data_IF_133680450942
#
_entry.id   IF_133680450942
#
_cell.length_a   1.000
_cell.length_b   1.000
_cell.length_c   1.000
_cell.angle_alpha   90.00
_cell.angle_beta   90.00
_cell.angle_gamma   90.00
#
_symmetry.space_group_name_H-M   'P 1'
#
loop_
_entity.id
_entity.type
_entity.pdbx_description
1 polymer ?
#
# COMPACT_ATOMS: atom_id res chain seq x y z
N UNK A 1 17.40 -4.56 -2.06
CA UNK A 1 16.52 -4.76 -3.22
C UNK A 1 15.72 -3.20 -3.80
N UNK A 2 15.67 -2.49 -3.63
CA UNK A 2 14.62 -1.62 -2.70
C UNK A 2 14.22 -0.11 -3.72
N UNK A 3 14.88 -0.42 -4.47
CA UNK A 3 14.78 1.05 -5.63
C UNK A 3 13.08 0.58 -6.85
N UNK A 4 13.10 -0.85 -6.82
CA UNK A 4 12.09 -1.21 -7.48
C UNK A 4 10.79 -0.78 -6.36
N UNK A 5 10.50 -0.85 -5.27
CA UNK A 5 9.41 -0.67 -4.24
C UNK A 5 9.11 1.02 -4.30
N UNK A 6 10.50 1.75 -4.16
CA UNK A 6 10.52 2.78 -4.60
C UNK A 6 9.78 3.35 -5.66
N UNK A 7 9.89 2.87 -6.78
CA UNK A 7 9.60 3.46 -7.96
C UNK A 7 7.94 2.97 -8.24
N UNK A 8 7.39 2.22 -7.63
CA UNK A 8 6.24 1.12 -7.56
C UNK A 8 5.30 2.29 -6.69
N UNK A 9 5.66 2.58 -5.66
CA UNK A 9 5.25 3.64 -4.81
C UNK A 9 4.68 5.07 -5.29
N UNK A 10 6.07 5.51 -5.89
CA UNK A 10 5.79 6.63 -6.88
C UNK A 10 4.57 6.35 -7.74
N UNK A 11 4.67 5.67 -8.51
CA UNK A 11 3.43 5.51 -9.83
C UNK A 11 2.07 5.32 -8.73
N UNK A 12 2.00 4.64 -7.58
CA UNK A 12 0.77 4.72 -6.63
C UNK A 12 0.38 5.40 -6.24
N UNK A 13 1.83 6.85 -5.75
CA UNK A 13 0.92 7.70 -5.35
C UNK A 13 0.32 8.88 -6.56
N UNK A 14 1.53 8.54 -7.49
CA UNK A 14 0.34 9.42 -8.84
C UNK A 14 -0.86 8.89 -9.04
N UNK A 15 -1.17 7.53 -9.13
CA UNK A 15 -2.59 7.37 -9.42
C UNK A 15 -3.26 7.46 -8.35
N UNK A 16 -3.02 7.71 -7.35
CA UNK A 16 -4.34 8.80 -6.32
C UNK A 16 -3.69 9.84 -6.36
N UNK A 17 -3.07 10.68 -6.95
CA UNK A 17 -3.51 11.71 -7.60
C UNK A 17 -4.19 12.25 -8.38
N UNK A 18 -4.28 11.24 -9.51
CA UNK A 18 -5.20 11.46 -10.66
C UNK A 18 -6.49 10.92 -10.26
N UNK A 19 -6.88 10.12 -8.72
CA UNK A 19 -8.07 10.12 -8.34
C UNK A 19 -8.76 11.03 -7.57
N UNK A 20 -7.81 11.73 -7.23
CA UNK A 20 -8.04 13.38 -6.66
C UNK A 20 -8.34 14.15 -7.45
N UNK A 21 -7.88 14.37 -8.80
CA UNK A 21 -8.01 15.43 -9.72
C UNK A 21 -9.28 15.06 -10.25
N UNK A 22 -10.13 13.39 -10.68
CA UNK A 22 -11.13 12.75 -11.04
C UNK A 22 -12.49 13.37 -10.20
N UNK A 23 -12.10 13.67 -9.03
CA UNK A 23 -12.76 14.34 -7.64
C UNK A 23 -13.34 15.99 -7.15
N UNK A 24 -12.79 16.63 -7.78
CA UNK A 24 -12.24 18.06 -7.67
C UNK A 24 -13.93 18.80 -7.45
N UNK A 25 -14.74 17.92 -7.60
CA UNK A 25 -16.33 18.41 -7.71
C UNK A 25 -16.67 17.92 -5.88
N UNK A 26 -16.05 16.82 -5.23
CA UNK A 26 -16.52 16.14 -4.47
C UNK A 26 -15.11 16.17 -2.99
N UNK A 27 -15.27 17.70 -2.24
CA UNK A 27 -14.01 17.84 -1.54
C UNK A 27 -13.46 16.47 0.11
N UNK A 28 -14.31 16.31 0.40
CA UNK A 28 -13.95 15.33 0.99
C UNK A 28 -13.32 13.94 0.47
N UNK A 29 -13.79 13.43 -0.66
CA UNK A 29 -13.07 12.53 -1.75
C UNK A 29 -11.90 13.07 -1.82
N UNK A 30 -11.55 14.07 -2.90
CA UNK A 30 -10.81 15.29 -3.05
C UNK A 30 -9.60 15.02 -1.89
N UNK A 31 -9.60 15.25 -0.78
CA UNK A 31 -9.03 16.07 -0.10
C UNK A 31 -8.32 14.37 0.62
N UNK A 32 -8.85 13.22 0.52
CA UNK A 32 -8.47 11.75 1.09
C UNK A 32 -7.57 10.85 -0.01
N UNK A 33 -7.98 11.61 -1.36
CA UNK A 33 -7.02 11.11 -2.09
C UNK A 33 -5.83 11.74 -2.69
N UNK A 34 -5.44 13.07 -2.18
CA UNK A 34 -4.59 13.50 -1.90
C UNK A 34 -3.72 13.37 -1.29
N UNK A 35 -4.60 13.66 0.07
CA UNK A 35 -3.90 12.67 1.28
C UNK A 35 -3.26 11.44 1.14
N UNK A 36 -3.90 10.36 0.62
CA UNK A 36 -3.26 8.81 0.33
C UNK A 36 -2.20 9.34 -0.52
N UNK A 37 -1.89 10.09 -1.86
CA UNK A 37 -0.91 10.29 -2.81
C UNK A 37 0.40 11.03 -1.71
N UNK A 38 0.12 12.14 -0.85
CA UNK A 38 1.11 12.65 -0.33
C UNK A 38 1.53 11.64 0.51
N UNK A 39 0.92 10.75 1.48
CA UNK A 39 1.38 10.42 2.04
C UNK A 39 2.35 8.71 1.28
N UNK A 40 1.97 8.14 0.51
CA UNK A 40 2.63 7.66 -0.87
C UNK A 40 3.63 8.04 -1.00
N UNK A 41 3.97 9.14 -1.51
CA UNK A 41 4.65 9.99 -1.84
C UNK A 41 6.23 10.01 -1.37
N UNK A 42 5.93 10.24 0.10
CA UNK A 42 7.07 10.58 1.26
C UNK A 42 7.24 9.29 1.49
N UNK A 43 6.69 8.10 1.36
CA UNK A 43 7.08 6.49 1.74
C UNK A 43 8.03 5.96 0.30
N UNK A 44 7.63 6.73 -0.54
CA UNK A 44 8.47 6.39 -2.26
C UNK A 44 9.29 7.29 -2.01
N UNK A 45 9.78 8.80 -1.40
CA UNK A 45 11.01 9.30 -1.21
C UNK A 45 11.92 8.52 0.09
N UNK A 46 11.29 8.07 0.51
CA UNK A 46 12.29 7.59 2.19
C UNK A 46 12.33 6.15 1.23
N UNK A 47 12.27 5.34 0.95
CA UNK A 47 12.67 4.24 -0.15
C UNK A 47 13.39 4.54 -1.24
N UNK A 48 13.24 6.06 -2.17
CA UNK A 48 14.39 5.80 -2.87
C UNK A 48 15.47 5.97 -2.54
N UNK A 49 15.61 7.05 -1.33
CA UNK A 49 16.89 7.79 -0.75
C UNK A 49 17.08 6.64 0.51
N UNK A 50 16.64 6.03 0.36
CA UNK A 50 16.90 4.75 1.86
C UNK A 50 16.95 5.68 3.23
N UNK A 51 16.24 6.97 3.95
CA UNK A 51 16.51 7.44 4.80
C UNK A 51 16.29 6.70 5.88
N UNK A 52 15.21 5.48 6.07
CA UNK A 52 15.03 4.86 6.84
C UNK A 52 16.08 3.94 7.41
N UNK A 53 16.54 3.36 6.75
CA UNK A 53 17.91 2.82 6.95
C UNK A 53 19.01 3.22 7.94
N UNK A 54 19.14 4.57 7.56
CA UNK A 54 19.82 5.76 7.96
C UNK A 54 19.76 6.09 9.53
N UNK A 55 18.15 5.45 9.91
CA UNK A 55 17.41 5.75 11.14
C UNK A 55 17.60 4.31 11.46
N UNK A 56 17.59 3.47 10.98
CA UNK A 56 17.47 2.07 12.25
C UNK A 56 18.65 1.83 12.12
N UNK A 57 20.14 2.80 11.75
CA UNK A 57 21.49 2.53 12.08
C UNK A 57 21.36 3.40 13.38
N UNK A 58 20.58 4.39 13.84
CA UNK A 58 20.51 4.93 15.00
C UNK A 58 19.45 4.83 16.28
N UNK A 59 18.28 4.17 15.73
CA UNK A 59 17.47 3.56 16.90
C UNK A 59 17.13 2.10 17.20
N UNK A 60 17.73 1.28 15.88
CA UNK A 60 17.88 -0.22 16.39
C UNK A 60 16.17 -1.16 16.62
N UNK A 61 15.38 -0.48 16.24
CA UNK A 61 14.21 -1.05 16.65
C UNK A 61 13.44 -0.75 15.42
N UNK A 62 12.51 -1.17 14.10
CA UNK A 62 11.76 -1.21 13.31
C UNK A 62 10.61 -1.87 12.95
N UNK A 63 10.23 -3.37 14.19
CA UNK A 63 9.20 -3.55 13.82
C UNK A 63 7.55 -3.17 14.41
N UNK A 64 7.50 -2.54 15.35
CA UNK A 64 6.39 -2.03 16.28
C UNK A 64 5.97 -1.09 14.88
N UNK A 65 7.01 -0.33 14.11
CA UNK A 65 6.03 0.46 13.02
C UNK A 65 5.80 -0.53 12.19
N UNK A 66 5.72 -1.50 11.77
CA UNK A 66 5.66 -2.20 10.95
C UNK A 66 4.11 -2.80 11.22
N UNK A 67 3.88 -2.75 12.32
CA UNK A 67 2.62 -3.51 12.94
C UNK A 67 1.51 -2.56 13.01
N UNK A 68 1.59 -0.78 13.30
CA UNK A 68 0.94 0.23 13.61
C UNK A 68 0.81 0.67 11.56
N UNK A 69 1.06 0.26 10.61
CA UNK A 69 1.11 0.43 9.37
C UNK A 69 0.34 -0.44 8.71
N UNK A 70 0.31 -1.07 9.42
CA UNK A 70 -0.89 -2.70 8.79
C UNK A 70 -2.46 -2.24 9.20
N UNK A 71 -2.15 -2.02 10.44
CA UNK A 71 -3.32 -1.29 11.32
C UNK A 71 -4.13 0.42 10.61
N UNK A 72 -3.19 1.16 10.23
CA UNK A 72 -3.54 1.57 9.64
C UNK A 72 -4.32 1.68 7.88
N UNK A 73 -3.83 0.78 7.20
CA UNK A 73 -3.82 0.25 6.23
C UNK A 73 -5.66 -0.30 6.27
N UNK A 74 -5.67 -1.23 6.76
CA UNK A 74 -6.78 -1.67 7.14
C UNK A 74 -7.63 -0.61 7.71
N UNK A 75 -7.51 0.06 8.71
CA UNK A 75 -8.56 1.01 8.56
C UNK A 75 -9.02 2.17 7.26
N UNK A 76 -7.80 2.85 6.76
CA UNK A 76 -7.79 3.49 5.65
C UNK A 76 -8.63 2.96 4.69
N UNK A 77 -8.41 1.61 4.18
CA UNK A 77 -9.36 1.06 3.40
C UNK A 77 -11.01 0.69 3.56
N UNK A 78 -11.10 0.55 5.19
CA UNK A 78 -12.22 0.88 5.62
C UNK A 78 -13.44 2.39 5.44
N UNK A 79 -12.22 3.09 6.24
CA UNK A 79 -12.67 4.67 5.76
C UNK A 79 -12.83 5.39 4.54
N UNK A 80 -12.20 4.77 3.46
CA UNK A 80 -12.47 4.91 2.28
C UNK A 80 -13.66 4.36 1.42
N UNK A 81 -13.84 3.03 1.79
CA UNK A 81 -14.50 2.36 1.76
C UNK A 81 -16.28 3.44 2.08
N UNK A 82 -16.11 3.61 2.94
CA UNK A 82 -17.00 4.64 3.79
C UNK A 82 -17.61 5.97 3.31
N UNK A 83 -16.66 6.84 2.67
CA UNK A 83 -16.35 7.98 2.13
C UNK A 83 -16.65 8.39 0.72
N UNK A 84 -16.36 7.23 -0.07
CA UNK A 84 -16.56 6.79 -1.85
C UNK A 84 -17.21 5.73 -1.81
N UNK A 85 -18.35 5.69 -2.63
CA UNK A 85 -18.49 4.34 -3.59
C UNK A 85 -17.32 4.09 -4.23
N UNK A 86 -16.53 2.90 -3.76
CA UNK A 86 -15.52 1.92 -4.37
C UNK A 86 -16.34 1.07 -5.24
N UNK A 87 -15.69 0.61 -6.28
CA UNK A 87 -16.67 -0.69 -7.10
C UNK A 87 -16.07 -1.54 -6.15
N UNK A 88 -17.03 -2.73 -6.49
CA UNK A 88 -17.20 -4.01 -6.08
C UNK A 88 -15.76 -4.60 -6.10
N UNK A 89 -15.34 -4.48 -7.45
CA UNK A 89 -13.79 -5.28 -7.88
C UNK A 89 -12.76 -4.33 -7.21
N UNK A 90 -12.83 -2.82 -7.32
CA UNK A 90 -11.66 -1.98 -6.42
C UNK A 90 -11.70 -2.30 -4.88
N UNK A 91 -12.77 -3.18 -4.48
CA UNK A 91 -12.75 -2.95 -3.08
C UNK A 91 -12.40 -4.57 -2.58
N UNK A 92 -12.97 -5.80 -3.50
CA UNK A 92 -11.81 -6.40 -3.49
C UNK A 92 -10.64 -6.76 -3.84
N UNK A 93 -10.53 -5.71 -4.41
CA UNK A 93 -8.79 -5.92 -4.66
C UNK A 93 -7.97 -5.13 -3.54
N UNK A 94 -8.15 -4.24 -3.07
CA UNK A 94 -8.11 -3.68 -1.97
C UNK A 94 -7.72 -4.56 -1.04
N UNK A 95 -9.15 -5.23 -0.52
CA UNK A 95 -8.78 -6.47 0.79
C UNK A 95 -8.34 -7.53 0.07
N UNK A 96 -7.56 -8.26 -1.07
CA UNK A 96 -7.16 -9.34 -1.25
C UNK A 96 -5.47 -8.62 -1.24
N UNK A 97 -5.34 -7.15 -1.42
CA UNK A 97 -3.93 -6.77 -1.15
C UNK A 97 -3.69 -6.56 0.01
N UNK A 98 -4.61 -6.07 1.04
CA UNK A 98 -4.37 -5.92 2.14
C UNK A 98 -3.95 -7.13 2.91
N UNK A 99 -4.48 -8.67 2.36
CA UNK A 99 -4.35 -10.02 2.79
C UNK A 99 -3.04 -9.91 2.28
N UNK A 100 -2.53 -10.45 1.37
CA UNK A 100 -1.05 -10.33 1.32
C UNK A 100 -0.11 -9.82 2.24
N UNK A 101 -0.51 -8.28 2.34
CA UNK A 101 0.64 -7.71 3.14
C UNK A 101 0.11 -8.47 4.44
N UNK A 102 -0.31 -8.30 4.92
CA UNK A 102 -0.58 -9.23 6.39
C UNK A 102 -0.19 -10.10 6.30
N UNK A 103 -0.12 -11.32 5.33
CA UNK A 103 0.82 -12.66 5.21
C UNK A 103 1.96 -12.52 4.85
N UNK A 104 2.82 -11.40 3.96
CA UNK A 104 3.95 -10.57 4.32
C UNK A 104 4.27 -10.29 5.55
N UNK A 105 3.87 -9.23 6.17
CA UNK A 105 4.35 -8.88 7.56
C UNK A 105 4.40 -10.06 8.26
N UNK A 106 3.53 -11.30 8.16
CA UNK A 106 3.60 -12.55 9.22
C UNK A 106 4.89 -13.14 8.77
N UNK A 107 5.45 -13.56 7.77
CA UNK A 107 6.37 -13.46 7.00
C UNK A 107 7.81 -13.49 7.29
N UNK A 108 7.84 -11.41 7.52
CA UNK A 108 9.17 -11.05 8.07
C UNK A 108 9.16 -10.92 9.34
N UNK A 109 7.94 -11.13 10.39
CA UNK A 109 8.52 -11.47 11.55
C UNK A 109 8.31 -12.76 11.94
N UNK A 110 8.39 -13.57 11.38
CA UNK A 110 7.99 -15.30 11.13
C UNK A 110 9.94 -15.50 11.43
N UNK A 111 10.89 -14.58 10.90
CA UNK A 111 12.31 -15.10 10.71
C UNK A 111 13.19 -15.46 12.27
N UNK A 112 12.35 -14.89 13.42
CA UNK A 112 13.19 -14.90 14.75
C UNK A 112 12.77 -14.16 16.00
N UNK A 113 12.62 -12.44 15.43
CA UNK A 113 12.47 -11.52 15.80
C UNK A 113 11.33 -11.49 16.92
N UNK A 114 9.97 -11.52 16.20
CA UNK A 114 8.78 -11.83 17.26
C UNK A 114 8.55 -13.35 17.22
N UNK A 115 8.46 -14.41 16.15
CA UNK A 115 8.09 -15.46 16.74
C UNK A 115 9.03 -16.75 15.79
N UNK A 116 9.22 -17.55 15.51
CA UNK A 116 10.15 -18.41 14.43
C UNK A 116 9.06 -19.68 13.82
N UNK A 117 9.18 -18.97 12.61
CA UNK A 117 8.20 -19.96 12.08
C UNK A 117 9.23 -21.16 11.41
N UNK A 118 8.73 -22.59 11.70
CA UNK A 118 8.97 -23.72 11.16
C UNK A 118 9.88 -23.99 9.23
N UNK A 119 10.53 -22.69 9.27
CA UNK A 119 10.36 -22.50 7.39
C UNK A 119 12.07 -22.16 8.12
N UNK A 120 13.05 -22.86 6.39
CA UNK A 120 14.10 -22.32 6.59
C UNK A 120 14.74 -20.86 6.02
N UNK A 121 15.26 -19.98 6.41
CA UNK A 121 15.90 -18.38 5.88
C UNK A 121 15.67 -18.37 4.52
N UNK A 122 16.51 -19.03 3.49
CA UNK A 122 15.93 -18.96 2.15
C UNK A 122 14.35 -18.71 1.64
N UNK A 123 13.81 -19.73 2.19
CA UNK A 123 11.79 -19.78 2.10
C UNK A 123 11.42 -18.63 2.38
N UNK A 124 11.77 -18.58 3.50
CA UNK A 124 10.94 -16.84 4.50
C UNK A 124 11.13 -15.79 3.53
N UNK A 125 12.61 -15.25 3.34
CA UNK A 125 12.58 -14.57 1.88
C UNK A 125 12.00 -14.55 0.82
N UNK A 126 11.78 -15.64 0.08
CA UNK A 126 11.40 -15.78 -1.18
C UNK A 126 9.91 -15.93 -0.95
N UNK A 127 8.97 -16.17 0.39
CA UNK A 127 7.63 -16.23 0.45
C UNK A 127 7.19 -14.53 0.81
N UNK A 128 8.30 -13.84 1.46
CA UNK A 128 8.19 -12.36 1.48
C UNK A 128 8.05 -11.36 0.33
N UNK A 129 9.46 -11.79 -0.76
CA UNK A 129 9.10 -11.42 -1.78
C UNK A 129 7.86 -11.66 -2.87
N UNK A 130 7.08 -12.36 -2.56
CA UNK A 130 6.29 -13.00 -3.95
C UNK A 130 5.23 -12.13 -2.72
N UNK A 131 4.69 -12.23 -1.77
CA UNK A 131 3.55 -11.64 -1.06
C UNK A 131 3.68 -10.20 -1.13
N UNK A 132 5.10 -9.21 -1.00
CA UNK A 132 5.23 -7.78 -0.98
C UNK A 132 4.93 -7.41 -2.82
N UNK A 133 5.24 -8.51 -3.30
CA UNK A 133 4.85 -8.21 -5.09
C UNK A 133 3.54 -8.57 -5.42
N UNK A 134 2.74 -9.56 -4.73
CA UNK A 134 1.38 -9.81 -4.88
C UNK A 134 0.74 -8.73 -4.56
N UNK A 135 0.68 -7.87 -3.09
CA UNK A 135 0.38 -7.13 -2.24
C UNK A 135 -0.09 -5.56 -3.22
N UNK A 136 1.57 -4.95 -3.81
CA UNK A 136 1.77 -4.15 -4.42
C UNK A 136 0.73 -4.55 -5.76
N UNK A 137 0.87 -5.30 -6.48
CA UNK A 137 0.24 -5.93 -7.63
C UNK A 137 -1.45 -5.70 -7.59
N UNK A 138 -1.79 -6.23 -6.27
CA UNK A 138 -3.34 -5.95 -5.83
C UNK A 138 -3.64 -4.85 -5.77
N UNK A 139 -3.17 -3.41 -4.93
CA UNK A 139 -3.19 -2.32 -4.85
C UNK A 139 -3.35 -1.91 -5.98
N UNK A 140 -2.32 -1.89 -6.51
CA UNK A 140 -2.46 -1.28 -8.02
C UNK A 140 -3.57 -1.72 -9.09
N UNK A 141 -3.43 -3.03 -9.35
CA UNK A 141 -4.88 -2.95 -9.80
C UNK A 141 -6.20 -2.44 -9.33
N UNK A 142 -6.43 -2.80 -8.12
CA UNK A 142 -7.78 -1.92 -7.30
C UNK A 142 -7.68 -0.01 -7.40
N UNK A 143 -6.48 0.61 -7.72
CA UNK A 143 -6.29 2.03 -8.26
C UNK A 143 -6.52 1.83 -9.40
N UNK A 144 -6.20 1.48 -10.24
CA UNK A 144 -6.37 1.18 -11.65
C UNK A 144 -7.99 1.13 -11.89
N UNK A 145 -8.56 0.20 -11.70
CA UNK A 145 -9.53 -0.26 -11.73
C UNK A 145 -10.81 0.41 -11.58
N UNK A 146 -10.61 1.48 -10.42
CA UNK A 146 -11.46 2.49 -9.35
C UNK A 146 -11.28 3.69 -10.25
N UNK A 147 -10.10 3.94 -10.70
CA UNK A 147 -9.99 5.21 -11.92
C UNK A 147 -10.68 4.96 -13.42
N UNK A 148 -10.14 4.04 -13.71
CA UNK A 148 -11.04 3.15 -14.91
C UNK A 148 -12.51 3.54 -14.87
N UNK A 149 -13.09 3.05 -13.90
CA UNK A 149 -14.68 3.43 -13.41
C UNK A 149 -15.07 4.37 -13.80
N UNK A 150 -14.64 5.26 -12.71
CA UNK A 150 -14.84 6.73 -12.55
C UNK A 150 -14.82 7.68 -14.37
N UNK A 151 -13.38 7.57 -15.00
CA UNK A 151 -13.84 7.70 -15.99
C UNK A 151 -14.85 7.51 -16.94
N UNK A 152 -14.90 6.22 -17.32
CA UNK A 152 -15.88 5.77 -18.00
C UNK A 152 -17.36 6.02 -17.36
N UNK A 153 -17.75 6.02 -16.00
CA UNK A 153 -18.95 6.60 -16.14
C UNK A 153 -19.36 8.21 -16.22
N UNK A 154 -18.32 9.00 -16.24
CA UNK A 154 -17.85 10.27 -16.95
C UNK A 154 -18.17 10.75 -18.39
N UNK A 155 -18.05 9.87 -18.76
CA UNK A 155 -18.67 9.75 -20.61
C UNK A 155 -20.13 9.36 -20.99
N UNK A 156 -20.73 8.63 -19.68
CA UNK A 156 -22.25 8.65 -20.16
C UNK A 156 -23.12 9.29 -19.62
N UNK A 157 -22.73 10.75 -19.03
CA UNK A 157 -23.54 12.00 -18.63
C UNK A 157 -22.99 12.78 -19.55
#
# INVERSE_FOLDING_TARGET
>A
MDRLNGSLLWVTSAMALFNATLRSARPMAFMIWLLASATIGVVAIDELFMLHEKAIEITGDDDHPKILLIACAGVGIYILSKIERLHTSAQALLWCGFFAHFCYLLADMGDGDYFDLPLGRVTLTWIEEYLELTSTALYFSALYVQCFNVVTKSKKR
#
